data_IF_269942388856
#
_entry.id   IF_269942388856
#
_cell.length_a   1.000
_cell.length_b   1.000
_cell.length_c   1.000
_cell.angle_alpha   90.00
_cell.angle_beta   90.00
_cell.angle_gamma   90.00
#
_symmetry.space_group_name_H-M   'P 1'
#
loop_
_entity.id
_entity.type
_entity.pdbx_description
1 polymer ?
#
# COMPACT_ATOMS: atom_id res chain seq x y z
N UNK A 1 9.05 15.80 -6.80
CA UNK A 1 7.55 16.27 -7.66
C UNK A 1 6.31 16.16 -6.77
N UNK A 2 6.50 16.59 -5.35
CA UNK A 2 5.33 16.18 -3.95
C UNK A 2 5.42 17.43 -2.98
N UNK A 3 6.35 18.23 -3.35
CA UNK A 3 6.83 19.54 -2.16
C UNK A 3 6.05 20.42 -1.56
N UNK A 4 5.53 20.85 -2.81
CA UNK A 4 4.22 22.13 -2.65
C UNK A 4 2.69 21.01 -1.85
N UNK A 5 2.61 19.80 -2.74
CA UNK A 5 1.53 19.17 -1.90
C UNK A 5 1.45 18.62 -0.60
N UNK A 6 3.03 18.11 -0.48
CA UNK A 6 3.04 17.63 1.38
C UNK A 6 2.76 19.22 2.46
N UNK A 7 3.39 20.62 1.71
CA UNK A 7 3.63 21.43 2.56
C UNK A 7 2.10 21.80 3.02
N UNK A 8 1.45 22.22 1.76
CA UNK A 8 -0.31 22.56 2.13
C UNK A 8 -1.09 21.04 2.68
N UNK A 9 -0.66 19.93 2.78
CA UNK A 9 -1.59 18.85 3.36
C UNK A 9 -0.67 19.52 4.87
N UNK A 10 0.36 19.23 5.15
CA UNK A 10 0.52 19.36 6.28
C UNK A 10 0.14 20.82 7.15
N UNK A 11 0.24 21.87 6.63
CA UNK A 11 -0.51 23.25 7.09
C UNK A 11 -2.33 23.22 7.16
N UNK A 12 -2.66 22.58 6.29
CA UNK A 12 -3.88 22.21 6.73
C UNK A 12 -4.23 20.96 7.88
N UNK A 13 -3.24 20.02 8.34
CA UNK A 13 -3.86 19.11 8.85
C UNK A 13 -3.33 19.87 10.10
N UNK A 14 -2.48 21.12 10.74
CA UNK A 14 -2.15 21.74 11.46
C UNK A 14 -3.14 22.36 12.01
N UNK A 15 -3.88 23.05 10.75
CA UNK A 15 -4.64 23.85 10.89
C UNK A 15 -6.41 23.56 11.80
N UNK A 16 -6.53 22.37 11.24
CA UNK A 16 -7.94 21.38 11.22
C UNK A 16 -7.52 20.67 12.82
N UNK A 17 -5.90 20.34 13.88
CA UNK A 17 -5.96 19.80 14.37
C UNK A 17 -5.52 18.34 14.46
N UNK A 18 -5.30 17.93 13.29
CA UNK A 18 -5.01 16.82 12.52
C UNK A 18 -3.63 15.80 12.54
N UNK A 19 -3.50 14.95 13.30
CA UNK A 19 -2.17 14.27 12.66
C UNK A 19 -1.81 14.06 11.39
N UNK A 20 -0.73 14.20 10.79
CA UNK A 20 -0.13 13.54 9.57
C UNK A 20 0.88 12.68 9.67
N UNK A 21 0.67 11.57 9.10
CA UNK A 21 1.09 10.62 8.99
C UNK A 21 2.06 10.43 7.86
N UNK A 22 3.47 10.35 7.77
CA UNK A 22 4.18 10.48 6.35
C UNK A 22 4.48 8.55 6.25
N UNK A 23 3.81 8.38 5.35
CA UNK A 23 4.79 6.57 4.69
C UNK A 23 6.03 7.20 4.31
N UNK A 24 6.83 6.29 4.64
CA UNK A 24 8.68 6.30 3.76
C UNK A 24 8.45 5.85 2.11
N UNK A 25 8.90 6.63 1.36
CA UNK A 25 9.09 6.47 -0.21
C UNK A 25 8.78 5.73 -0.56
N UNK A 26 9.56 4.30 0.12
CA UNK A 26 9.53 2.97 -0.33
C UNK A 26 8.91 2.04 0.69
N UNK A 27 8.07 2.48 1.27
CA UNK A 27 7.30 1.86 2.02
C UNK A 27 5.91 0.93 0.77
N UNK A 28 5.96 -0.39 0.53
CA UNK A 28 5.20 -1.42 -0.30
C UNK A 28 4.30 -1.10 -0.26
N UNK A 29 2.98 -0.02 -0.21
CA UNK A 29 1.43 -0.43 0.05
C UNK A 29 1.34 -0.93 -0.68
N UNK A 30 1.73 -0.97 -2.36
CA UNK A 30 0.45 -1.41 -3.57
C UNK A 30 1.32 -2.87 -3.59
N UNK A 31 2.67 -3.34 -2.98
CA UNK A 31 3.25 -4.65 -2.88
C UNK A 31 2.26 -5.19 -1.70
N UNK A 32 1.99 -4.85 -0.82
CA UNK A 32 1.55 -5.44 0.47
C UNK A 32 0.18 -6.03 0.54
N UNK A 33 -0.27 -6.78 1.08
CA UNK A 33 -1.17 -7.39 1.18
C UNK A 33 -2.02 -6.65 2.42
N UNK A 34 -2.89 -6.00 2.57
CA UNK A 34 -3.73 -5.27 3.92
C UNK A 34 -4.04 -5.96 4.63
N UNK A 35 -4.40 -7.35 4.11
CA UNK A 35 -4.99 -8.37 5.74
C UNK A 35 -3.92 -9.01 5.99
N UNK A 36 -2.97 -9.71 5.20
CA UNK A 36 -2.06 -10.69 5.72
C UNK A 36 -0.68 -10.08 6.35
N UNK A 37 -0.75 -9.35 5.90
CA UNK A 37 0.98 -8.16 5.71
C UNK A 37 2.02 -8.47 4.36
N UNK A 38 1.48 -10.27 4.06
CA UNK A 38 2.71 -10.63 2.68
C UNK A 38 3.26 -9.91 1.88
N UNK A 39 4.21 -9.35 1.50
CA UNK A 39 4.90 -8.41 0.24
C UNK A 39 5.41 -9.11 -1.16
N UNK A 40 4.63 -8.64 -1.82
CA UNK A 40 4.98 -8.94 -3.12
C UNK A 40 6.50 -8.87 -3.13
N UNK A 41 7.32 -9.77 -3.94
CA UNK A 41 8.61 -9.88 -4.53
C UNK A 41 9.13 -10.40 -5.93
N UNK A 42 9.60 -10.24 -6.48
CA UNK A 42 10.29 -10.78 -7.65
C UNK A 42 9.05 -11.14 -8.54
N UNK A 43 8.88 -12.13 -9.36
CA UNK A 43 7.59 -12.14 -10.43
C UNK A 43 6.48 -11.82 -10.15
N UNK A 44 5.87 -12.03 -8.76
CA UNK A 44 4.68 -11.75 -8.15
C UNK A 44 4.15 -10.03 -7.64
N UNK A 45 5.60 -9.27 -8.11
CA UNK A 45 5.29 -7.75 -8.41
C UNK A 45 4.10 -7.68 -9.06
N UNK A 46 3.09 -6.85 -8.70
CA UNK A 46 2.46 -5.80 -9.64
C UNK A 46 3.31 -4.55 -10.43
N UNK A 47 2.83 -4.39 -11.53
CA UNK A 47 4.11 -3.57 -12.75
C UNK A 47 2.80 -2.18 -13.26
N UNK A 48 2.98 -1.50 -13.77
CA UNK A 48 2.20 -0.44 -14.46
C UNK A 48 1.38 -1.24 -15.67
N UNK A 49 1.87 -2.88 -15.66
CA UNK A 49 1.12 -3.33 -17.06
C UNK A 49 0.35 -5.13 -16.17
N UNK A 50 0.32 -4.52 -14.35
CA UNK A 50 -0.26 -5.57 -13.89
C UNK A 50 0.81 -6.61 -13.23
N UNK A 51 0.28 -7.99 -13.26
CA UNK A 51 1.29 -9.11 -12.78
C UNK A 51 1.40 -9.87 -13.90
N UNK A 52 2.80 -10.17 -14.44
CA UNK A 52 3.05 -10.93 -15.53
C UNK A 52 2.60 -12.53 -15.35
N UNK A 53 2.82 -12.54 -14.48
CA UNK A 53 3.17 -14.42 -13.70
C UNK A 53 1.69 -15.02 -13.98
N UNK A 54 0.67 -13.89 -13.37
CA UNK A 54 -0.94 -14.61 -13.03
C UNK A 54 -1.93 -13.98 -14.02
N UNK A 55 -1.35 -12.99 -15.12
CA UNK A 55 -1.81 -12.65 -15.95
C UNK A 55 -2.96 -11.31 -15.33
N UNK A 56 -2.55 -10.45 -14.11
CA UNK A 56 -4.01 -10.01 -13.78
C UNK A 56 -3.41 -8.52 -14.48
N UNK A 57 -4.77 -7.62 -14.05
CA UNK A 57 -4.55 -6.32 -14.43
C UNK A 57 -3.72 -5.39 -13.42
N UNK A 58 -3.32 -3.84 -14.08
CA UNK A 58 -2.32 -3.18 -12.79
C UNK A 58 -3.33 -2.37 -11.78
N UNK A 59 -4.58 -2.65 -12.39
CA UNK A 59 -5.24 -2.29 -10.98
C UNK A 59 -6.29 -3.25 -9.90
N UNK A 60 -5.73 -4.24 -10.44
CA UNK A 60 -5.87 -5.53 -9.80
C UNK A 60 -4.68 -6.31 -8.53
N UNK A 61 -5.00 -6.21 -7.11
CA UNK A 61 -4.20 -7.13 -6.69
C UNK A 61 -5.03 -8.06 -5.76
N UNK A 62 -4.57 -9.06 -6.01
CA UNK A 62 -4.50 -10.37 -5.66
C UNK A 62 -3.38 -11.07 -4.47
N UNK A 63 -3.87 -11.73 -3.51
CA UNK A 63 -3.26 -11.98 -2.22
C UNK A 63 -3.01 -14.06 -2.85
N UNK A 64 -1.45 -14.05 -2.91
CA UNK A 64 -0.76 -15.72 -3.45
C UNK A 64 -0.05 -16.09 -2.33
N UNK A 65 -0.37 -15.70 -0.53
CA UNK A 65 -0.45 -16.58 0.64
C UNK A 65 -1.24 -17.15 1.10
N UNK A 66 -1.00 -18.05 0.67
CA UNK A 66 -2.09 -19.60 1.10
C UNK A 66 -3.15 -19.46 2.67
N UNK A 67 -2.36 -18.53 3.48
CA UNK A 67 -2.47 -18.44 4.81
C UNK A 67 -3.31 -17.21 4.96
N UNK A 68 -3.51 -16.24 4.03
CA UNK A 68 -4.57 -15.42 3.50
C UNK A 68 -5.72 -15.88 3.71
N UNK A 69 -7.18 -15.19 4.54
CA UNK A 69 -8.24 -15.05 4.18
C UNK A 69 -8.76 -14.65 3.03
N UNK A 70 -8.13 -13.53 2.21
CA UNK A 70 -7.77 -13.12 0.70
C UNK A 70 -7.39 -14.13 0.08
N UNK A 71 -6.55 -15.25 0.48
CA UNK A 71 -6.16 -16.19 -0.57
C UNK A 71 -6.68 -16.25 -2.22
N UNK A 72 -6.32 -15.23 -3.63
CA UNK A 72 -6.65 -15.78 -4.44
C UNK A 72 -7.89 -15.04 -5.13
N UNK A 73 -8.61 -14.38 -4.08
CA UNK A 73 -9.68 -13.17 -4.23
C UNK A 73 -8.85 -11.98 -4.83
N UNK A 74 -9.29 -11.61 -6.05
CA UNK A 74 -9.80 -10.46 -6.76
C UNK A 74 -9.77 -8.77 -5.49
N UNK A 75 -8.84 -8.13 -5.52
CA UNK A 75 -9.68 -6.67 -4.79
C UNK A 75 -8.99 -5.47 -5.77
N UNK A 76 -9.71 -4.46 -5.90
CA UNK A 76 -9.16 -3.40 -6.20
C UNK A 76 -7.37 -2.86 -5.37
N UNK A 77 -7.09 -2.66 -6.25
CA UNK A 77 -5.34 -2.31 -5.75
C UNK A 77 -5.29 -1.09 -4.80
N UNK A 78 -6.10 -0.14 -5.35
CA UNK A 78 -5.81 0.69 -4.65
C UNK A 78 -6.30 1.22 -3.38
N UNK A 79 -7.53 0.14 -3.26
CA UNK A 79 -8.56 -0.03 -1.89
C UNK A 79 -7.16 -0.56 -1.25
N UNK A 80 -6.33 -1.93 -1.53
CA UNK A 80 -5.68 -2.76 -0.74
C UNK A 80 -4.79 -1.90 -0.44
N UNK A 81 -3.94 -0.71 -1.22
CA UNK A 81 -2.66 0.31 -1.08
C UNK A 81 -3.34 1.04 0.35
N UNK A 82 -4.22 1.87 0.18
CA UNK A 82 -4.78 2.82 0.68
C UNK A 82 -4.98 1.89 2.56
N UNK A 83 -5.74 0.77 2.67
CA UNK A 83 -5.70 -0.19 3.76
C UNK A 83 -4.64 -0.28 4.26
N UNK A 84 -3.35 -0.40 3.44
CA UNK A 84 -1.79 -1.04 3.78
C UNK A 84 -1.52 0.59 4.64
N UNK A 85 -1.65 1.50 3.91
CA UNK A 85 -1.06 2.94 4.55
C UNK A 85 -2.03 3.20 5.78
N UNK A 86 -2.97 2.82 5.58
CA UNK A 86 -4.28 3.08 7.02
C UNK A 86 -3.40 2.44 8.62
N UNK A 87 -2.87 0.55 8.14
CA UNK A 87 -2.32 0.18 8.93
C UNK A 87 -0.98 1.13 10.12
N UNK A 88 -0.76 1.68 9.27
CA UNK A 88 0.16 2.49 10.00
C UNK A 88 0.08 4.22 10.91
N UNK A 89 -1.06 3.96 10.76
CA UNK A 89 -1.84 4.53 12.07
C UNK A 89 -1.51 3.79 13.42
N UNK A 90 -1.74 2.17 13.36
CA UNK A 90 -1.90 1.65 14.69
C UNK A 90 -0.69 1.08 14.81
N UNK A 91 -0.02 1.13 13.48
CA UNK A 91 1.15 0.10 13.81
C UNK A 91 2.69 0.98 12.77
N UNK A 92 3.35 1.64 13.84
CA UNK A 92 4.30 2.89 12.58
C UNK A 92 5.50 2.33 12.61
N UNK A 93 5.78 1.15 13.44
CA UNK A 93 7.23 0.47 12.75
C UNK A 93 6.78 -0.17 11.65
N UNK A 94 5.86 -0.39 11.19
CA UNK A 94 5.88 -1.07 10.00
C UNK A 94 6.46 -0.31 8.68
N UNK A 95 6.67 1.28 8.87
CA UNK A 95 7.14 2.34 8.15
C UNK A 95 8.49 2.23 7.21
N UNK A 96 9.15 1.53 7.15
CA UNK A 96 10.08 1.10 6.39
C UNK A 96 10.44 0.77 5.02
N UNK A 97 11.31 0.88 4.48
CA UNK A 97 11.95 -0.19 3.26
C UNK A 97 12.16 -1.10 3.53
N UNK A 98 11.64 -1.90 2.31
CA UNK A 98 11.80 -3.57 2.32
C UNK A 98 12.55 -3.86 1.36
#
# INVERSE_FOLDING_TARGET
MFGKFKQILTYKCDWYGKELIMANKLYPSTQRCAVCGNVKKGDDKITLYGNKKHGTKHNEFVCYNKKCPNYNKVVDRDKNAMLSLLALAEYPELNHAL
#
